data_IF_683152059543
#
_entry.id   IF_683152059543
#
_cell.length_a   1.000
_cell.length_b   1.000
_cell.length_c   1.000
_cell.angle_alpha   90.00
_cell.angle_beta   90.00
_cell.angle_gamma   90.00
#
_symmetry.space_group_name_H-M   'P 1'
#
loop_
_entity.id
_entity.type
_entity.pdbx_description
1 polymer ?
#
# COMPACT_ATOMS: atom_id res chain seq x y z
N UNK A 1 -26.48 -25.17 -18.55
CA UNK A 1 -25.05 -25.04 -17.44
C UNK A 1 -25.30 -23.48 -18.04
N UNK A 2 -25.44 -22.79 -16.67
CA UNK A 2 -25.12 -21.35 -16.80
C UNK A 2 -23.66 -21.39 -16.10
N UNK A 3 -22.62 -20.31 -16.74
CA UNK A 3 -21.52 -19.75 -16.10
C UNK A 3 -21.64 -18.74 -15.42
N UNK A 4 -21.55 -18.51 -14.39
CA UNK A 4 -21.81 -17.44 -13.69
C UNK A 4 -20.08 -16.56 -13.08
N UNK A 5 -19.57 -15.68 -13.74
CA UNK A 5 -18.13 -15.24 -13.84
C UNK A 5 -18.34 -14.00 -12.64
N UNK A 6 -18.00 -14.63 -11.46
CA UNK A 6 -17.58 -13.28 -10.60
C UNK A 6 -16.31 -12.21 -10.93
N UNK A 7 -16.49 -11.36 -11.93
CA UNK A 7 -15.28 -10.33 -12.29
C UNK A 7 -15.10 -9.72 -11.21
N UNK A 8 -14.24 -9.84 -9.79
CA UNK A 8 -13.46 -9.60 -9.19
C UNK A 8 -12.27 -8.21 -9.46
N UNK A 9 -12.20 -6.92 -9.47
CA UNK A 9 -11.64 -6.15 -9.26
C UNK A 9 -9.91 -5.93 -9.98
N UNK A 10 -9.74 -7.04 -8.95
CA UNK A 10 -8.02 -7.48 -9.04
C UNK A 10 -7.48 -7.73 -10.23
N UNK A 11 -8.03 -8.17 -11.83
CA UNK A 11 -7.50 -8.53 -12.90
C UNK A 11 -7.68 -7.38 -13.88
N UNK A 12 -8.79 -6.46 -13.41
CA UNK A 12 -8.74 -4.87 -14.22
C UNK A 12 -7.72 -4.02 -13.51
N UNK A 13 -7.26 -4.19 -12.35
CA UNK A 13 -6.17 -3.77 -11.73
C UNK A 13 -4.97 -4.27 -12.56
N UNK A 14 -4.67 -5.00 -12.60
CA UNK A 14 -3.42 -5.69 -12.75
C UNK A 14 -3.26 -5.12 -14.70
N UNK A 15 -4.25 -5.12 -15.27
CA UNK A 15 -4.14 -5.04 -17.16
C UNK A 15 -4.47 -3.86 -17.27
N UNK A 16 -5.39 -2.98 -16.54
CA UNK A 16 -4.55 -0.90 -16.08
C UNK A 16 -3.31 -0.56 -16.00
N UNK A 17 -2.85 -1.91 -14.99
CA UNK A 17 -1.62 -1.18 -14.44
C UNK A 17 -0.34 -1.75 -15.97
N UNK A 18 -0.65 -2.19 -16.97
CA UNK A 18 0.49 -2.52 -18.42
C UNK A 18 0.17 -1.54 -19.09
N UNK A 19 -0.87 -1.11 -18.88
CA UNK A 19 -1.34 -0.20 -20.22
C UNK A 19 -1.70 1.11 -19.96
N UNK A 20 -1.49 1.72 -18.18
CA UNK A 20 -0.74 3.20 -17.87
C UNK A 20 0.34 3.78 -17.74
N UNK A 21 1.30 2.70 -18.43
CA UNK A 21 2.52 3.54 -18.46
C UNK A 21 2.81 4.00 -19.68
N UNK A 22 2.08 4.16 -20.85
CA UNK A 22 2.30 4.77 -21.75
C UNK A 22 1.61 6.52 -21.98
N UNK A 23 0.99 6.38 -20.78
CA UNK A 23 0.29 7.87 -20.60
C UNK A 23 0.88 8.43 -19.61
N UNK A 24 1.71 8.52 -19.31
CA UNK A 24 2.91 8.90 -18.46
C UNK A 24 4.53 9.60 -18.94
N UNK A 25 4.41 9.29 -20.12
CA UNK A 25 5.58 9.59 -20.60
C UNK A 25 5.19 11.19 -21.23
N UNK A 26 4.38 11.73 -21.13
CA UNK A 26 4.33 12.82 -22.06
C UNK A 26 5.02 14.42 -21.16
N UNK A 27 5.43 13.98 -20.12
CA UNK A 27 6.27 15.70 -19.48
C UNK A 27 7.34 14.94 -18.72
N UNK A 28 8.79 15.48 -19.64
CA UNK A 28 10.27 15.25 -19.32
C UNK A 28 10.52 16.19 -18.00
N UNK A 29 9.48 17.05 -17.66
CA UNK A 29 10.11 17.40 -16.76
C UNK A 29 8.94 17.98 -15.82
N UNK A 30 8.47 17.80 -14.46
CA UNK A 30 7.96 18.22 -13.49
C UNK A 30 8.10 19.27 -12.73
N UNK A 31 7.65 20.30 -12.66
CA UNK A 31 7.80 21.78 -11.48
C UNK A 31 6.79 22.24 -11.01
N UNK A 32 7.05 22.27 -9.72
CA UNK A 32 6.61 22.59 -8.36
C UNK A 32 6.69 24.31 -8.59
N UNK A 33 5.75 24.79 -7.89
CA UNK A 33 5.79 26.71 -7.59
C UNK A 33 5.07 26.86 -6.40
N UNK A 34 5.65 27.99 -5.44
CA UNK A 34 5.29 28.59 -4.53
C UNK A 34 5.81 29.74 -3.90
N UNK A 35 4.82 30.28 -3.21
CA UNK A 35 5.03 31.81 -2.78
C UNK A 35 7.17 31.85 -1.68
N UNK A 36 7.64 32.24 -1.69
CA UNK A 36 8.24 32.52 -0.56
C UNK A 36 7.71 32.95 0.58
N UNK A 37 8.00 32.65 1.74
CA UNK A 37 7.46 33.41 2.81
C UNK A 37 9.05 34.32 3.39
N UNK A 38 8.51 35.55 4.10
CA UNK A 38 10.08 36.51 4.06
C UNK A 38 9.03 35.78 5.75
N UNK A 39 10.21 35.18 6.90
CA UNK A 39 9.51 34.76 7.97
C UNK A 39 10.95 35.30 8.78
N UNK A 40 10.39 35.30 10.43
CA UNK A 40 11.68 35.29 10.78
C UNK A 40 11.86 33.81 11.32
N UNK A 41 13.44 33.76 12.29
CA UNK A 41 13.89 32.69 12.13
C UNK A 41 13.16 32.02 12.78
N UNK A 42 12.42 32.18 13.76
CA UNK A 42 11.69 31.43 15.51
C UNK A 42 9.92 30.89 14.59
N UNK A 43 9.55 31.28 13.44
CA UNK A 43 8.82 31.07 12.40
C UNK A 43 9.19 30.56 11.08
N UNK A 44 10.28 29.99 10.90
CA UNK A 44 10.55 29.36 9.49
C UNK A 44 9.94 27.99 9.60
N UNK A 45 9.53 28.02 8.51
CA UNK A 45 9.60 25.97 7.96
C UNK A 45 9.77 25.74 6.93
N UNK A 46 10.11 24.47 6.39
CA UNK A 46 10.45 23.65 5.08
C UNK A 46 8.92 23.24 4.37
N UNK A 47 7.58 23.24 5.65
CA UNK A 47 6.56 22.57 5.36
C UNK A 47 5.89 23.30 3.68
N UNK A 48 5.87 24.78 3.75
CA UNK A 48 5.45 25.51 3.06
C UNK A 48 6.21 25.52 1.58
N UNK A 49 7.42 25.07 1.47
CA UNK A 49 8.10 25.43 0.24
C UNK A 49 7.96 24.31 -0.59
N UNK A 50 7.96 24.74 -1.91
CA UNK A 50 7.41 23.56 -3.06
C UNK A 50 8.61 22.63 -2.84
N UNK A 51 8.67 21.13 -3.05
CA UNK A 51 9.44 20.66 -2.88
C UNK A 51 10.42 20.14 -2.39
N UNK A 52 10.05 21.07 -0.79
CA UNK A 52 11.23 20.91 0.29
C UNK A 52 11.68 19.43 0.48
N UNK A 53 11.05 18.43 0.76
CA UNK A 53 11.47 17.16 0.20
C UNK A 53 12.65 16.55 -0.52
N UNK A 54 12.84 17.22 -1.61
CA UNK A 54 14.15 16.68 -2.23
C UNK A 54 15.03 17.81 -2.12
N UNK A 55 15.41 18.92 -1.53
CA UNK A 55 16.31 19.45 -1.11
C UNK A 55 18.03 18.94 -0.95
N UNK A 56 18.67 19.03 -1.22
CA UNK A 56 20.35 19.23 -1.28
C UNK A 56 20.32 20.44 0.22
N UNK A 57 21.56 19.62 1.09
CA UNK A 57 21.90 20.51 2.39
C UNK A 57 22.13 21.62 1.53
N UNK A 58 22.71 22.25 0.63
CA UNK A 58 23.02 23.47 -0.41
C UNK A 58 21.67 24.54 -0.77
N UNK A 59 20.49 23.19 -0.84
CA UNK A 59 19.53 24.17 -1.31
C UNK A 59 18.69 24.82 -0.15
N UNK A 60 18.83 24.19 1.03
CA UNK A 60 18.02 24.13 1.92
C UNK A 60 18.56 25.32 2.67
N UNK A 61 20.15 25.70 2.45
CA UNK A 61 20.82 26.59 3.40
C UNK A 61 20.25 27.74 2.83
N UNK A 62 20.42 28.11 1.33
CA UNK A 62 20.06 28.79 0.53
C UNK A 62 18.64 29.47 0.18
N UNK A 63 17.74 28.63 0.49
CA UNK A 63 16.11 29.10 0.58
C UNK A 63 16.25 29.62 2.14
N UNK A 64 16.71 29.17 2.93
CA UNK A 64 16.41 29.48 4.66
C UNK A 64 17.09 30.92 4.51
N UNK A 65 19.00 31.09 3.61
CA UNK A 65 19.15 32.65 3.97
C UNK A 65 18.07 33.43 2.94
N UNK A 66 17.66 33.02 1.90
CA UNK A 66 16.36 33.86 1.29
C UNK A 66 14.82 34.24 2.14
N UNK A 67 14.55 33.19 2.64
CA UNK A 67 13.11 33.21 3.07
C UNK A 67 13.61 34.12 4.34
N UNK A 68 14.50 34.79 5.46
CA UNK A 68 15.17 35.92 6.35
C UNK A 68 15.89 37.03 5.63
N UNK A 69 15.67 37.10 4.38
CA UNK A 69 15.95 38.55 3.93
C UNK A 69 17.48 38.21 4.27
N UNK A 70 18.23 37.69 4.07
CA UNK A 70 19.80 38.14 3.96
C UNK A 70 19.90 37.67 2.90
N UNK A 71 19.72 37.19 1.69
CA UNK A 71 20.33 37.11 0.88
C UNK A 71 19.34 37.13 -0.35
N UNK A 72 20.00 38.27 -1.49
CA UNK A 72 18.98 38.41 -2.63
C UNK A 72 18.43 37.20 -3.23
N UNK A 73 16.88 37.08 -3.36
CA UNK A 73 16.16 36.41 -4.11
C UNK A 73 16.16 36.45 -5.55
N UNK A 74 16.41 37.88 -6.16
CA UNK A 74 16.10 38.01 -7.85
C UNK A 74 17.76 37.21 -8.24
N UNK A 75 17.52 36.47 -8.98
CA UNK A 75 18.41 35.93 -10.27
C UNK A 75 19.51 34.98 -10.08
N UNK A 76 19.39 34.12 -8.83
CA UNK A 76 20.32 33.19 -9.02
C UNK A 76 19.36 31.72 -9.21
N UNK A 77 20.18 30.56 -9.80
CA UNK A 77 19.65 29.46 -10.15
C UNK A 77 20.54 28.52 -9.43
N UNK A 78 19.71 27.47 -8.59
CA UNK A 78 20.60 26.51 -7.91
C UNK A 78 20.41 25.02 -8.86
N UNK A 79 21.33 24.25 -8.83
CA UNK A 79 21.40 22.86 -9.81
C UNK A 79 21.92 21.55 -8.48
N UNK A 80 21.11 20.76 -8.38
CA UNK A 80 21.33 20.33 -7.22
C UNK A 80 21.63 18.19 -8.07
N UNK A 81 22.31 18.01 -8.50
CA UNK A 81 22.32 16.68 -9.31
C UNK A 81 22.16 15.45 -8.03
N UNK A 82 21.33 14.54 -8.15
CA UNK A 82 20.66 13.24 -7.50
C UNK A 82 21.57 12.08 -8.17
N UNK A 83 21.69 10.91 -6.91
CA UNK A 83 22.74 9.83 -7.49
C UNK A 83 21.60 9.03 -7.07
N UNK A 84 21.55 7.83 -7.70
CA UNK A 84 21.41 6.41 -7.19
C UNK A 84 22.66 5.48 -7.28
N UNK A 85 22.86 4.85 -6.42
CA UNK A 85 24.03 3.73 -6.11
C UNK A 85 25.18 4.54 -6.26
N UNK A 86 25.63 5.81 -6.08
CA UNK A 86 26.44 6.72 -6.66
C UNK A 86 26.20 7.29 -8.61
N UNK A 87 25.68 6.59 -8.98
CA UNK A 87 26.10 6.88 -10.31
C UNK A 87 24.58 8.27 -10.47
N UNK A 88 24.93 9.27 -11.18
CA UNK A 88 23.99 9.94 -11.37
C UNK A 88 22.50 9.41 -12.05
N UNK A 89 21.23 10.02 -11.48
CA UNK A 89 20.29 9.56 -11.52
C UNK A 89 19.37 10.68 -11.62
N UNK A 90 19.01 11.89 -11.16
CA UNK A 90 18.32 12.64 -11.42
C UNK A 90 18.99 14.41 -11.47
N UNK A 91 18.43 14.98 -12.01
CA UNK A 91 18.76 16.96 -11.63
C UNK A 91 17.66 17.56 -11.38
N UNK A 92 17.95 18.43 -10.14
CA UNK A 92 16.55 19.15 -9.77
C UNK A 92 17.28 20.72 -9.69
N UNK A 93 16.51 21.57 -10.13
CA UNK A 93 16.87 22.77 -10.29
C UNK A 93 15.71 23.98 -9.13
N UNK A 94 16.70 24.35 -8.79
CA UNK A 94 15.89 25.05 -7.68
C UNK A 94 15.99 26.77 -8.20
N UNK A 95 15.52 27.89 -8.00
CA UNK A 95 15.11 29.05 -8.71
C UNK A 95 14.38 29.83 -7.93
N UNK A 96 14.44 31.42 -7.86
CA UNK A 96 13.68 32.28 -7.39
C UNK A 96 13.77 33.52 -7.98
N UNK A 97 12.43 33.78 -8.01
CA UNK A 97 11.75 34.31 -9.35
C UNK A 97 11.75 35.91 -8.67
N UNK A 98 11.91 37.54 -9.36
CA UNK A 98 11.87 38.31 -8.94
C UNK A 98 10.93 38.87 -8.15
N UNK A 99 9.17 38.00 -8.41
CA UNK A 99 8.12 38.05 -7.25
C UNK A 99 8.44 37.18 -6.53
N UNK A 100 9.57 37.14 -5.76
CA UNK A 100 9.64 35.82 -4.61
C UNK A 100 9.14 34.56 -4.71
N UNK A 101 8.65 33.87 -5.63
CA UNK A 101 8.38 32.74 -6.08
C UNK A 101 9.42 31.93 -5.88
N UNK A 102 9.32 30.71 -5.47
CA UNK A 102 9.91 29.23 -4.85
C UNK A 102 9.88 28.40 -6.27
N UNK A 103 10.85 28.17 -7.53
CA UNK A 103 10.46 26.51 -8.31
C UNK A 103 11.19 25.70 -7.89
N UNK A 104 10.95 24.59 -8.50
CA UNK A 104 11.93 23.20 -8.01
C UNK A 104 11.25 22.78 -8.70
N UNK A 105 12.19 22.30 -10.05
CA UNK A 105 12.12 21.63 -11.33
C UNK A 105 12.91 20.02 -11.21
N UNK A 106 12.38 18.80 -11.73
CA UNK A 106 13.49 17.96 -11.51
C UNK A 106 13.09 16.83 -12.51
N UNK A 107 14.07 16.74 -13.58
CA UNK A 107 14.73 15.91 -14.38
C UNK A 107 15.19 14.59 -13.90
N UNK A 108 14.44 13.37 -14.06
CA UNK A 108 14.77 12.04 -13.61
C UNK A 108 15.68 11.53 -15.43
N UNK A 109 16.60 10.23 -15.34
CA UNK A 109 17.63 9.63 -16.07
C UNK A 109 16.58 8.65 -16.37
N UNK A 110 15.68 8.41 -17.25
CA UNK A 110 15.63 7.34 -17.90
C UNK A 110 16.32 6.17 -18.23
N UNK A 111 17.59 6.87 -18.59
CA UNK A 111 18.07 5.56 -18.75
C UNK A 111 18.61 4.89 -20.14
N UNK A 112 19.35 4.39 -20.48
CA UNK A 112 19.77 3.97 -21.97
C UNK A 112 18.90 3.52 -22.89
N UNK A 113 18.50 3.98 -24.45
CA UNK A 113 17.54 2.48 -24.80
C UNK A 113 17.83 1.46 -24.45
N UNK A 114 18.75 0.45 -24.50
CA UNK A 114 19.42 -1.21 -24.39
C UNK A 114 18.72 -1.05 -22.63
N UNK A 115 18.98 -0.41 -21.72
CA UNK A 115 17.95 -0.83 -20.38
C UNK A 115 16.06 -0.50 -20.44
N UNK A 116 15.72 0.13 -21.33
CA UNK A 116 14.50 0.31 -21.44
C UNK A 116 13.79 -0.89 -22.32
N UNK A 117 14.81 -1.29 -23.02
CA UNK A 117 14.49 -2.66 -23.97
C UNK A 117 14.18 -4.30 -22.99
N UNK A 118 16.04 -3.78 -22.12
CA UNK A 118 15.70 -4.83 -20.92
C UNK A 118 14.79 -5.50 -20.20
N UNK A 119 14.05 -3.85 -19.62
CA UNK A 119 13.03 -3.71 -18.65
C UNK A 119 11.64 -4.18 -19.46
N UNK A 120 11.61 -4.10 -20.78
CA UNK A 120 10.44 -4.52 -21.69
C UNK A 120 10.76 -6.17 -21.68
N UNK A 121 11.84 -6.32 -22.53
CA UNK A 121 12.11 -8.32 -21.79
C UNK A 121 11.70 -9.09 -20.71
N UNK A 122 11.69 -8.21 -19.81
CA UNK A 122 11.69 -8.79 -18.47
C UNK A 122 9.93 -8.64 -18.52
N UNK A 123 9.60 -7.21 -18.63
CA UNK A 123 8.08 -7.19 -18.43
C UNK A 123 7.46 -8.20 -19.06
N UNK A 124 7.52 -8.45 -20.33
CA UNK A 124 7.06 -9.64 -21.23
C UNK A 124 6.87 -10.85 -20.90
N UNK A 125 8.34 -11.12 -20.35
CA UNK A 125 8.84 -12.66 -19.93
C UNK A 125 8.04 -13.07 -18.46
N UNK A 126 7.56 -11.74 -17.45
CA UNK A 126 6.91 -11.90 -16.48
C UNK A 126 5.36 -12.30 -16.90
N UNK A 127 4.99 -11.70 -17.65
CA UNK A 127 3.54 -11.69 -18.10
C UNK A 127 3.35 -12.56 -18.59
N UNK A 128 4.14 -13.97 -19.86
CA UNK A 128 4.32 -15.18 -20.10
C UNK A 128 4.39 -16.21 -19.11
N UNK A 129 4.98 -15.26 -18.06
CA UNK A 129 4.99 -16.68 -16.90
C UNK A 129 3.98 -16.56 -16.09
N UNK A 130 3.24 -15.61 -15.93
CA UNK A 130 2.08 -15.33 -15.37
C UNK A 130 1.00 -16.03 -15.95
N UNK A 131 0.65 -16.15 -17.40
CA UNK A 131 -0.33 -16.71 -17.96
C UNK A 131 -0.20 -18.17 -18.28
N UNK A 132 1.21 -18.25 -18.13
CA UNK A 132 1.84 -19.99 -18.29
C UNK A 132 1.14 -20.61 -16.86
N UNK A 133 1.42 -20.13 -15.60
CA UNK A 133 0.64 -20.67 -14.25
C UNK A 133 -0.65 -20.34 -14.35
N UNK A 134 -1.03 -19.65 -14.51
CA UNK A 134 -2.65 -19.27 -15.02
C UNK A 134 -3.10 -20.75 -15.35
N UNK A 135 -2.65 -20.60 -16.70
CA UNK A 135 -3.31 -21.98 -17.64
C UNK A 135 -3.11 -22.91 -16.85
N UNK A 136 -1.99 -23.86 -16.58
CA UNK A 136 -1.72 -24.91 -15.60
C UNK A 136 -2.43 -25.26 -14.37
N UNK A 137 -2.44 -24.03 -13.59
CA UNK A 137 -2.60 -24.10 -11.96
C UNK A 137 -4.14 -24.23 -11.95
N UNK A 138 -4.94 -23.20 -12.68
CA UNK A 138 -6.25 -22.70 -12.79
C UNK A 138 -6.71 -23.08 -13.71
N UNK A 139 -6.81 -22.89 -14.99
CA UNK A 139 -7.51 -22.89 -16.49
C UNK A 139 -7.56 -24.46 -16.77
N UNK A 140 -7.14 -25.52 -16.86
CA UNK A 140 -6.88 -26.45 -17.22
C UNK A 140 -7.37 -27.22 -16.58
N UNK A 141 -7.58 -27.39 -14.75
CA UNK A 141 -8.91 -27.61 -13.56
C UNK A 141 -10.15 -26.97 -14.24
N UNK A 142 -10.75 -26.05 -14.52
CA UNK A 142 -11.87 -25.58 -14.61
C UNK A 142 -11.99 -26.31 -15.91
N UNK A 143 -11.24 -26.42 -17.12
CA UNK A 143 -11.56 -27.14 -18.32
C UNK A 143 -11.94 -28.74 -17.92
N UNK A 144 -11.27 -29.23 -16.76
CA UNK A 144 -11.39 -30.42 -16.43
C UNK A 144 -13.00 -30.85 -16.55
N UNK A 145 -13.21 -30.27 -15.05
CA UNK A 145 -14.27 -30.16 -14.43
C UNK A 145 -15.65 -29.69 -15.29
N UNK A 146 -15.37 -28.87 -15.78
CA UNK A 146 -16.49 -28.42 -16.87
C UNK A 146 -16.68 -29.79 -18.07
N UNK A 147 -15.87 -30.19 -18.42
CA UNK A 147 -16.25 -31.58 -19.19
C UNK A 147 -16.47 -32.52 -18.66
N UNK A 148 -16.30 -32.58 -17.50
CA UNK A 148 -16.76 -34.34 -16.37
C UNK A 148 -18.64 -33.37 -16.02
N UNK A 149 -18.66 -32.67 -15.73
CA UNK A 149 -20.23 -32.42 -15.69
C UNK A 149 -20.99 -32.14 -16.76
N UNK A 150 -20.56 -31.91 -18.03
CA UNK A 150 -21.35 -32.24 -19.29
C UNK A 150 -21.47 -33.84 -20.04
N UNK A 151 -20.38 -34.29 -19.30
CA UNK A 151 -20.50 -35.76 -19.35
C UNK A 151 -21.14 -36.78 -18.53
N UNK A 152 -21.40 -35.96 -17.57
CA UNK A 152 -22.18 -37.15 -16.44
C UNK A 152 -23.56 -36.31 -16.06
N UNK A 153 -23.59 -35.48 -16.08
CA UNK A 153 -24.60 -34.65 -15.70
C UNK A 153 -24.78 -34.50 -14.45
N UNK A 154 -26.31 -34.20 -13.50
CA UNK A 154 -26.75 -34.41 -12.75
C UNK A 154 -28.24 -34.98 -12.78
N UNK A 155 -28.66 -36.49 -12.21
CA UNK A 155 -29.30 -36.88 -12.96
C UNK A 155 -30.68 -36.81 -12.80
N UNK A 156 -31.10 -35.33 -13.26
CA UNK A 156 -32.56 -34.99 -13.18
C UNK A 156 -32.48 -33.97 -13.88
N UNK A 157 -33.46 -33.75 -14.74
CA UNK A 157 -33.77 -33.33 -15.95
C UNK A 157 -34.30 -31.52 -15.69
N UNK A 158 -34.22 -30.93 -14.25
CA UNK A 158 -34.81 -30.00 -13.72
C UNK A 158 -33.53 -29.43 -13.25
N UNK A 159 -32.41 -30.41 -12.81
CA UNK A 159 -31.30 -29.19 -12.21
C UNK A 159 -30.06 -28.97 -12.69
N UNK A 160 -30.32 -27.38 -12.42
CA UNK A 160 -29.51 -26.60 -13.06
C UNK A 160 -28.16 -26.43 -12.15
N UNK A 161 -27.38 -27.09 -12.66
CA UNK A 161 -25.73 -26.90 -12.53
C UNK A 161 -24.98 -25.48 -13.24
N UNK A 162 -24.57 -24.82 -11.88
CA UNK A 162 -23.71 -23.69 -12.17
C UNK A 162 -22.50 -23.97 -11.82
N UNK A 163 -21.49 -23.34 -12.56
CA UNK A 163 -20.13 -23.38 -12.69
C UNK A 163 -19.89 -21.80 -11.71
N UNK A 164 -19.31 -21.54 -10.13
CA UNK A 164 -18.57 -20.17 -10.58
C UNK A 164 -17.49 -20.38 -9.36
N UNK A 165 -17.05 -19.78 -10.70
CA UNK A 165 -15.08 -18.93 -11.12
C UNK A 165 -15.07 -18.10 -10.48
N UNK A 166 -13.71 -18.62 -9.80
CA UNK A 166 -13.31 -17.52 -8.67
C UNK A 166 -12.69 -16.51 -9.58
N UNK A 167 -11.94 -16.08 -8.44
CA UNK A 167 -10.93 -14.83 -9.19
C UNK A 167 -9.62 -15.79 -8.95
N UNK A 168 -8.48 -15.76 -10.09
CA UNK A 168 -7.34 -16.86 -10.22
C UNK A 168 -6.23 -15.75 -9.37
N UNK A 169 -6.54 -14.47 -9.12
CA UNK A 169 -5.29 -13.43 -8.57
C UNK A 169 -4.76 -14.27 -6.93
N UNK A 170 -5.69 -14.43 -6.58
CA UNK A 170 -5.17 -15.41 -4.96
C UNK A 170 -3.86 -16.34 -5.20
N UNK A 171 -4.12 -17.21 -6.35
CA UNK A 171 -2.74 -18.15 -6.58
C UNK A 171 -1.92 -17.64 -7.24
N UNK A 172 -1.67 -15.95 -7.71
CA UNK A 172 -0.57 -15.90 -8.31
C UNK A 172 0.27 -14.90 -7.22
N UNK A 173 -0.64 -14.88 -6.04
CA UNK A 173 -0.32 -13.48 -5.20
C UNK A 173 0.36 -14.56 -4.27
N UNK A 174 -0.24 -16.24 -4.28
CA UNK A 174 0.33 -17.03 -3.10
C UNK A 174 1.95 -17.65 -3.52
N UNK A 175 2.38 -17.06 -4.90
CA UNK A 175 3.52 -17.48 -5.75
C UNK A 175 4.51 -16.69 -5.42
N UNK A 176 5.57 -17.02 -4.31
CA UNK A 176 6.99 -16.04 -3.65
C UNK A 176 7.47 -15.50 -4.75
N UNK A 177 7.69 -16.40 -5.90
CA UNK A 177 8.93 -15.86 -6.63
C UNK A 177 8.10 -14.73 -7.99
N UNK A 178 6.39 -15.09 -7.76
CA UNK A 178 6.43 -13.97 -8.95
C UNK A 178 6.54 -12.64 -7.94
N UNK A 179 5.89 -12.73 -6.40
CA UNK A 179 6.29 -11.26 -6.04
C UNK A 179 7.33 -10.99 -5.95
N UNK A 180 8.20 -11.48 -6.01
CA UNK A 180 10.05 -11.71 -6.16
C UNK A 180 10.28 -10.54 -7.31
N UNK A 181 9.73 -11.55 -8.24
CA UNK A 181 9.88 -10.69 -9.67
C UNK A 181 9.19 -9.27 -9.75
N UNK A 182 8.17 -8.86 -9.53
CA UNK A 182 7.66 -7.87 -9.28
C UNK A 182 7.83 -6.43 -8.61
N UNK A 183 8.74 -7.27 -7.41
CA UNK A 183 9.98 -6.45 -6.38
C UNK A 183 10.73 -6.21 -7.22
N UNK A 184 11.10 -6.68 -8.13
CA UNK A 184 12.47 -6.54 -8.73
C UNK A 184 12.12 -5.33 -9.86
N UNK A 185 10.98 -5.68 -10.68
CA UNK A 185 10.51 -4.58 -11.25
C UNK A 185 10.19 -3.41 -11.18
N UNK A 186 9.57 -3.25 -9.32
CA UNK A 186 9.60 -1.81 -8.87
C UNK A 186 10.87 -1.23 -8.84
N UNK A 187 11.70 -1.73 -7.92
CA UNK A 187 13.71 -1.29 -7.82
C UNK A 187 14.10 -0.97 -9.21
N UNK A 188 14.00 -1.98 -10.70
CA UNK A 188 14.43 -1.31 -11.96
C UNK A 188 13.64 -0.21 -12.55
N UNK A 189 12.50 0.34 -12.15
CA UNK A 189 12.01 1.38 -12.32
C UNK A 189 11.96 2.72 -11.56
N UNK A 190 12.60 2.93 -10.28
CA UNK A 190 12.81 3.87 -9.00
C UNK A 190 12.94 5.27 -10.24
N UNK A 191 12.95 5.64 -11.28
CA UNK A 191 12.96 6.77 -12.04
C UNK A 191 11.45 6.95 -12.12
N UNK A 192 10.82 6.30 -12.48
CA UNK A 192 9.00 6.38 -12.77
C UNK A 192 8.78 6.21 -11.32
N UNK A 193 8.89 5.86 -10.34
CA UNK A 193 8.65 5.91 -8.48
C UNK A 193 9.12 7.22 -8.26
N UNK A 194 10.09 8.40 -8.73
CA UNK A 194 10.58 9.69 -8.16
C UNK A 194 9.70 10.62 -8.29
N UNK A 195 9.16 9.77 -10.37
CA UNK A 195 8.37 11.21 -10.85
C UNK A 195 6.87 11.06 -10.48
N UNK A 196 6.31 10.29 -9.74
CA UNK A 196 5.07 9.62 -9.26
C UNK A 196 5.56 10.59 -7.85
N UNK A 197 6.14 10.23 -6.96
CA UNK A 197 6.27 10.75 -5.67
C UNK A 197 6.21 12.38 -5.76
N UNK A 198 7.04 12.83 -6.57
CA UNK A 198 6.76 14.24 -7.53
C UNK A 198 5.67 14.60 -8.06
N UNK A 199 4.91 14.13 -8.18
CA UNK A 199 3.56 14.72 -8.67
C UNK A 199 2.57 14.12 -7.59
N UNK A 200 2.73 13.40 -6.85
CA UNK A 200 1.23 13.54 -5.09
C UNK A 200 2.29 14.63 -4.49
N UNK A 201 3.32 15.55 -4.74
CA UNK A 201 3.52 16.59 -4.07
C UNK A 201 2.77 17.78 -4.87
N UNK A 202 2.36 17.86 -6.27
CA UNK A 202 1.79 18.31 -7.33
C UNK A 202 0.02 18.18 -7.26
N UNK A 203 -0.98 18.82 -6.21
CA UNK A 203 -2.30 18.82 -6.45
C UNK A 203 -3.03 19.63 -7.33
N UNK A 204 -2.64 20.24 -8.15
CA UNK A 204 -2.79 21.49 -9.04
C UNK A 204 -4.04 20.40 -9.49
N UNK A 205 -3.77 19.30 -10.35
CA UNK A 205 -4.04 18.40 -11.02
C UNK A 205 -4.29 16.54 -10.32
N UNK A 206 -6.00 16.65 -10.12
CA UNK A 206 -6.42 15.39 -9.05
C UNK A 206 -6.29 13.88 -9.92
N UNK A 207 -6.14 14.34 -11.14
CA UNK A 207 -6.16 13.07 -12.46
C UNK A 207 -4.64 12.67 -12.49
N UNK A 208 -3.72 13.70 -12.33
CA UNK A 208 -2.09 13.51 -12.09
C UNK A 208 -2.16 12.71 -10.83
N UNK A 209 -2.37 13.44 -9.75
CA UNK A 209 -2.66 12.57 -8.68
C UNK A 209 -2.89 11.28 -8.39
N UNK A 210 -4.38 11.12 -8.85
CA UNK A 210 -4.76 9.55 -8.80
C UNK A 210 -3.75 8.68 -9.68
N UNK A 211 -3.12 9.00 -10.96
CA UNK A 211 -2.48 8.26 -11.83
C UNK A 211 -1.25 8.20 -11.31
N UNK A 212 -0.72 8.75 -10.21
CA UNK A 212 0.56 8.75 -9.95
C UNK A 212 0.52 7.95 -8.45
N UNK A 213 -0.43 7.92 -8.06
CA UNK A 213 -0.91 6.95 -6.69
C UNK A 213 -1.49 5.43 -7.37
N UNK A 214 -2.36 5.42 -8.48
CA UNK A 214 -2.30 4.12 -9.11
C UNK A 214 -1.17 3.30 -9.47
N UNK A 215 0.04 3.71 -9.78
CA UNK A 215 0.99 3.50 -10.23
C UNK A 215 2.34 3.07 -9.54
N UNK A 216 2.03 3.73 -7.76
CA UNK A 216 2.90 3.58 -6.86
C UNK A 216 2.14 2.43 -5.87
N UNK A 217 0.68 2.33 -6.45
CA UNK A 217 0.23 0.63 -5.31
C UNK A 217 0.93 -0.62 -5.99
N UNK A 218 1.93 -0.29 -6.85
CA UNK A 218 2.58 -1.88 -6.89
C UNK A 218 3.32 -1.98 -5.71
N UNK A 219 3.51 -1.31 -5.06
CA UNK A 219 4.46 -1.19 -3.59
C UNK A 219 3.57 -2.40 -2.72
N UNK A 220 2.39 -2.80 -2.96
CA UNK A 220 1.87 -3.82 -2.15
C UNK A 220 2.57 -5.00 -2.44
N UNK A 221 2.95 -5.10 -3.78
CA UNK A 221 4.21 -6.68 -4.10
C UNK A 221 5.05 -6.30 -2.69
N UNK A 222 5.82 -5.80 -2.40
CA UNK A 222 6.33 -5.89 -0.90
C UNK A 222 5.55 -6.11 0.10
N UNK A 223 4.66 -5.80 0.32
CA UNK A 223 3.61 -6.09 1.37
C UNK A 223 3.30 -8.01 0.99
N UNK A 224 2.77 -8.46 -0.18
CA UNK A 224 2.44 -9.87 -0.21
C UNK A 224 3.70 -10.76 -0.26
N UNK A 225 4.95 -9.97 -0.57
CA UNK A 225 6.56 -11.04 -0.61
C UNK A 225 6.85 -11.06 1.24
N UNK A 226 6.05 -10.15 1.68
CA UNK A 226 6.58 -10.44 3.26
C UNK A 226 5.79 -10.95 3.45
N UNK A 227 4.44 -11.38 3.66
CA UNK A 227 3.16 -11.93 3.92
C UNK A 227 3.81 -13.44 3.71
N UNK A 228 4.16 -13.44 2.04
CA UNK A 228 4.77 -15.22 1.83
C UNK A 228 5.60 -15.80 2.48
N UNK A 229 6.91 -15.19 2.54
CA UNK A 229 8.28 -15.20 3.19
C UNK A 229 7.75 -15.58 4.90
N UNK A 230 6.93 -14.40 5.73
CA UNK A 230 6.33 -14.73 6.92
C UNK A 230 5.04 -16.15 7.11
N UNK A 231 4.97 -16.08 6.24
CA UNK A 231 3.68 -17.33 6.32
C UNK A 231 4.72 -18.68 6.07
N UNK A 232 5.79 -18.86 5.23
CA UNK A 232 7.00 -19.67 5.34
C UNK A 232 7.39 -20.02 6.43
N UNK A 233 8.00 -19.17 7.65
CA UNK A 233 8.76 -18.26 9.11
C UNK A 233 7.63 -18.99 9.92
N UNK A 234 6.31 -18.77 9.85
CA UNK A 234 5.66 -18.68 11.03
C UNK A 234 4.74 -20.59 11.28
N UNK A 235 4.97 -20.74 9.75
CA UNK A 235 4.71 -22.31 9.56
C UNK A 235 5.78 -23.26 10.03
N UNK A 236 6.92 -22.74 9.82
CA UNK A 236 8.00 -22.93 10.54
C UNK A 236 8.12 -23.55 11.96
N UNK A 237 7.53 -22.12 12.65
CA UNK A 237 7.83 -22.08 14.13
C UNK A 237 6.83 -22.77 14.50
N UNK A 238 5.67 -22.54 13.96
CA UNK A 238 4.16 -23.25 14.73
C UNK A 238 3.51 -22.12 15.11
N UNK A 239 3.57 -20.97 14.76
CA UNK A 239 3.06 -19.70 15.31
C UNK A 239 1.89 -19.13 14.42
N UNK A 240 1.28 -20.16 13.73
CA UNK A 240 -0.14 -19.48 13.07
C UNK A 240 -0.81 -18.85 14.22
N UNK A 241 -0.83 -19.68 15.17
CA UNK A 241 -2.10 -19.23 16.23
C UNK A 241 -2.05 -17.77 16.35
N UNK A 242 -0.86 -17.46 16.13
CA UNK A 242 -0.98 -15.73 16.37
C UNK A 242 -1.19 -14.94 15.34
N UNK A 243 -1.20 -15.25 14.52
CA UNK A 243 -1.22 -14.05 13.34
C UNK A 243 -2.73 -14.62 12.73
N UNK A 244 -3.55 -13.24 12.62
CA UNK A 244 -4.77 -13.04 11.75
C UNK A 244 -4.82 -13.13 10.39
N UNK A 245 -5.41 -13.79 9.85
CA UNK A 245 -5.05 -13.88 8.29
C UNK A 245 -5.56 -12.66 7.32
N UNK A 246 -4.15 -11.79 6.80
CA UNK A 246 -4.59 -11.18 5.86
C UNK A 246 -5.22 -11.60 4.82
N UNK A 247 -6.05 -10.80 4.39
CA UNK A 247 -7.33 -10.31 3.29
C UNK A 247 -6.57 -9.61 2.23
N UNK A 248 -6.38 -10.44 1.05
CA UNK A 248 -4.74 -9.44 -0.63
C UNK A 248 -6.04 -8.29 -0.60
N UNK A 249 -6.86 -7.88 -0.56
CA UNK A 249 -7.64 -6.89 -1.06
C UNK A 249 -7.49 -5.69 -0.04
N UNK A 250 -7.81 -6.04 1.46
CA UNK A 250 -7.66 -4.89 2.74
C UNK A 250 -6.37 -4.51 2.14
N UNK A 251 -4.86 -5.63 2.00
CA UNK A 251 -3.35 -5.00 1.97
C UNK A 251 -3.85 -4.24 1.13
N UNK A 252 -4.26 -4.30 -0.27
CA UNK A 252 -4.26 -3.72 -1.45
C UNK A 252 -4.54 -2.39 -1.35
N UNK A 253 -5.73 -1.89 -0.67
CA UNK A 253 -6.49 -0.79 -0.15
C UNK A 253 -5.93 -0.61 0.46
N UNK A 254 -5.28 -0.76 1.56
CA UNK A 254 -4.41 -0.24 3.08
C UNK A 254 -2.99 0.70 2.32
N UNK A 255 -2.64 -0.04 1.34
CA UNK A 255 -1.20 0.34 0.41
C UNK A 255 -1.79 1.70 -0.64
N UNK A 256 -3.03 1.53 -1.00
CA UNK A 256 -3.22 2.81 -2.32
C UNK A 256 -3.02 3.87 -1.18
N UNK A 257 -3.79 3.76 -0.04
CA UNK A 257 -4.49 5.10 1.18
C UNK A 257 -3.00 5.28 1.55
N UNK A 258 -1.92 4.28 1.79
CA UNK A 258 -0.62 4.99 2.00
C UNK A 258 0.03 5.73 1.37
N UNK A 259 0.42 4.78 -0.03
CA UNK A 259 0.79 5.77 -0.81
C UNK A 259 0.62 7.08 -1.54
N UNK A 260 -0.64 6.87 -1.33
CA UNK A 260 -1.19 8.24 -2.18
C UNK A 260 -1.36 9.16 -1.36
N UNK A 261 -2.48 9.50 -0.96
CA UNK A 261 -2.88 10.14 0.43
C UNK A 261 -1.72 10.38 2.15
N UNK A 262 -1.56 9.45 2.33
CA UNK A 262 -0.52 9.37 3.44
C UNK A 262 0.79 9.78 2.92
N UNK A 263 1.52 9.52 1.76
CA UNK A 263 2.53 10.13 1.58
C UNK A 263 2.03 11.60 0.68
N UNK A 264 1.19 12.06 0.30
CA UNK A 264 1.24 13.63 0.19
C UNK A 264 0.98 14.35 1.80
N UNK A 265 0.33 13.72 2.96
CA UNK A 265 0.23 14.22 3.80
C UNK A 265 1.97 14.20 4.52
N UNK A 266 2.74 13.02 4.38
CA UNK A 266 4.17 13.20 4.95
C UNK A 266 5.38 14.30 4.38
N UNK A 267 4.84 14.68 2.73
CA UNK A 267 5.63 15.57 2.10
C UNK A 267 5.34 17.06 2.89
N UNK A 268 4.26 17.47 3.64
CA UNK A 268 3.75 18.67 4.19
C UNK A 268 4.35 18.73 6.21
N UNK A 269 4.99 17.56 6.25
CA UNK A 269 5.02 17.61 7.19
C UNK A 269 6.57 17.76 8.04
N UNK A 270 6.85 18.93 8.62
CA UNK A 270 8.59 19.16 8.85
C UNK A 270 9.20 18.31 9.48
N UNK A 271 8.44 17.57 10.07
CA UNK A 271 9.56 16.21 10.98
C UNK A 271 9.60 15.38 9.62
N UNK A 272 8.92 14.89 8.86
CA UNK A 272 9.13 14.06 7.70
C UNK A 272 10.26 14.69 6.98
N UNK A 273 9.81 15.92 6.26
CA UNK A 273 10.74 16.65 5.77
C UNK A 273 12.13 16.66 6.15
N UNK A 274 12.53 16.69 7.12
CA UNK A 274 13.88 16.16 8.08
C UNK A 274 14.14 15.21 7.98
N UNK A 275 13.68 13.98 8.47
CA UNK A 275 13.58 12.45 8.25
C UNK A 275 14.63 12.60 7.02
N UNK A 276 13.68 12.54 5.48
CA UNK A 276 13.88 12.27 4.31
C UNK A 276 15.31 13.38 4.16
N UNK A 277 15.51 14.34 4.47
CA UNK A 277 16.83 14.93 4.18
C UNK A 277 18.18 14.22 4.64
N UNK A 278 17.54 13.91 6.14
CA UNK A 278 18.71 12.86 6.76
C UNK A 278 19.03 11.77 5.83
N UNK A 279 17.69 11.10 5.22
CA UNK A 279 18.29 9.86 4.56
C UNK A 279 19.15 9.99 3.09
N UNK A 280 18.38 11.80 2.48
CA UNK A 280 19.12 11.41 1.64
C UNK A 280 20.61 11.85 1.49
N UNK A 281 21.03 12.26 2.74
CA UNK A 281 21.86 12.79 2.63
C UNK A 281 23.07 11.75 3.79
N UNK A 282 22.65 10.64 4.53
CA UNK A 282 23.37 9.96 5.42
C UNK A 282 24.52 9.10 4.81
N UNK A 283 24.69 8.76 3.47
CA UNK A 283 25.46 7.97 2.65
C UNK A 283 26.57 8.56 1.64
N UNK A 284 26.54 9.94 1.62
CA UNK A 284 26.78 10.75 1.02
C UNK A 284 28.70 10.77 1.44
N UNK A 285 29.91 10.65 0.44
CA UNK A 285 31.01 11.43 0.74
C UNK A 285 30.92 13.06 0.91
N UNK A 286 31.77 13.12 2.15
CA UNK A 286 31.74 14.87 2.32
C UNK A 286 32.10 15.68 1.40
N UNK A 287 33.10 15.22 0.34
CA UNK A 287 32.88 15.84 -1.05
C UNK A 287 31.89 16.49 -1.87
N UNK A 288 30.64 15.77 -1.64
CA UNK A 288 29.20 15.49 -1.99
C UNK A 288 28.27 16.03 -1.39
N UNK A 289 28.39 16.18 0.48
CA UNK A 289 27.17 16.11 0.99
C UNK A 289 26.62 17.81 0.37
N UNK A 290 26.93 18.69 0.00
CA UNK A 290 26.59 19.62 0.03
C UNK A 290 25.65 20.22 -0.99
N UNK A 291 25.95 19.38 -2.42
CA UNK A 291 25.63 19.76 -3.34
C UNK A 291 24.19 18.66 -3.76
N UNK A 292 24.85 17.42 -3.64
CA UNK A 292 24.08 16.26 -3.77
C UNK A 292 22.93 15.32 -3.04
N UNK A 293 22.07 14.43 -3.71
CA UNK A 293 21.12 13.59 -2.86
C UNK A 293 21.13 12.43 -3.14
N UNK A 294 21.43 11.28 -2.38
CA UNK A 294 21.36 10.16 -2.56
C UNK A 294 20.45 9.27 -2.48
N UNK A 295 19.46 8.70 -3.74
CA UNK A 295 18.05 8.34 -3.70
C UNK A 295 17.81 7.14 -2.97
N UNK A 296 18.90 6.14 -2.85
CA UNK A 296 18.84 4.40 -2.51
C UNK A 296 18.31 4.49 -1.12
N UNK A 297 18.83 5.10 0.41
CA UNK A 297 18.41 5.19 1.66
C UNK A 297 16.72 5.20 1.60
N UNK A 298 16.02 6.38 1.07
CA UNK A 298 15.01 6.76 1.65
C UNK A 298 13.84 5.49 0.63
N UNK A 299 14.25 5.54 -0.61
CA UNK A 299 13.73 4.08 -1.47
C UNK A 299 14.01 2.77 -0.22
N UNK A 300 15.16 2.61 0.35
CA UNK A 300 15.21 1.19 1.18
C UNK A 300 13.91 1.74 2.09
N UNK A 301 14.43 2.32 3.36
CA UNK A 301 13.06 2.51 3.91
C UNK A 301 11.84 2.41 3.80
N UNK A 302 11.40 3.20 2.61
CA UNK A 302 9.96 2.99 1.60
C UNK A 302 9.48 1.90 2.00
N UNK A 303 10.51 1.08 1.14
CA UNK A 303 10.57 -0.59 0.98
C UNK A 303 9.96 -1.30 2.09
N UNK A 304 11.06 -1.09 3.05
CA UNK A 304 10.82 -1.85 4.21
C UNK A 304 9.37 -1.69 5.10
N UNK A 305 9.18 -0.19 5.15
CA UNK A 305 8.36 0.04 5.80
C UNK A 305 6.76 -0.22 5.11
N UNK A 306 6.63 -0.40 3.74
CA UNK A 306 5.45 -1.15 3.02
C UNK A 306 5.25 -2.40 3.12
N UNK A 307 6.54 -2.83 3.04
CA UNK A 307 6.63 -4.50 3.19
C UNK A 307 6.18 -4.86 4.59
N UNK A 308 6.57 -4.06 5.75
CA UNK A 308 6.31 -4.36 6.84
C UNK A 308 4.56 -4.07 7.06
N UNK A 309 3.90 -3.12 6.57
CA UNK A 309 2.69 -2.67 6.84
C UNK A 309 1.71 -4.26 7.06
N UNK A 310 1.80 -5.12 6.38
CA UNK A 310 0.81 -5.88 6.48
C UNK A 310 1.07 -6.80 7.49
N UNK A 311 2.53 -6.88 8.07
CA UNK A 311 2.90 -7.69 9.36
C UNK A 311 1.72 -7.09 10.46
N UNK A 312 1.91 -5.90 10.40
CA UNK A 312 1.96 -4.60 11.30
C UNK A 312 0.59 -5.58 11.65
N UNK A 313 -0.31 -4.84 10.41
CA UNK A 313 -1.87 -5.04 10.49
C UNK A 313 -2.06 -6.46 11.37
N UNK A 314 -1.86 -7.57 10.66
CA UNK A 314 -1.62 -9.21 10.83
C UNK A 314 -1.66 -9.37 12.41
N UNK A 315 -0.62 -8.88 13.20
CA UNK A 315 -0.41 -9.34 14.50
C UNK A 315 -0.93 -7.99 15.52
N UNK A 316 -0.96 -6.43 14.61
CA UNK A 316 -1.60 -5.65 15.87
C UNK A 316 -3.06 -6.21 16.02
N UNK A 317 -4.07 -6.76 14.97
CA UNK A 317 -5.41 -7.23 15.04
C UNK A 317 -5.90 -8.09 16.49
N UNK A 318 -4.67 -9.44 16.55
CA UNK A 318 -4.99 -9.96 17.67
C UNK A 318 -5.06 -9.87 18.51
N UNK A 319 -3.25 -8.68 18.75
CA UNK A 319 -3.19 -8.54 19.89
C UNK A 319 -4.33 -7.43 20.87
N UNK A 320 -4.67 -6.29 19.47
CA UNK A 320 -5.78 -5.35 19.98
C UNK A 320 -7.40 -6.09 20.26
N UNK A 321 -7.56 -7.23 19.58
CA UNK A 321 -8.90 -8.61 19.97
C UNK A 321 -8.21 -8.50 21.63
N UNK A 322 -7.44 -9.29 21.82
CA UNK A 322 -7.05 -9.62 23.44
C UNK A 322 -6.79 -9.00 24.18
N UNK A 323 -6.52 -7.71 24.34
CA UNK A 323 -6.53 -6.50 25.13
C UNK A 323 -7.74 -6.47 25.30
N UNK A 324 -9.06 -5.75 24.21
CA UNK A 324 -10.31 -5.16 24.31
C UNK A 324 -11.05 -6.87 24.95
N UNK A 325 -11.04 -7.91 24.55
CA UNK A 325 -11.53 -8.68 25.52
C UNK A 325 -11.19 -8.97 26.72
N UNK A 326 -10.11 -8.61 27.32
CA UNK A 326 -9.74 -8.71 28.72
C UNK A 326 -10.11 -7.13 29.44
N UNK A 327 -10.03 -6.02 28.59
CA UNK A 327 -10.49 -5.03 29.09
C UNK A 327 -12.19 -5.13 29.42
N UNK A 328 -12.70 -5.86 28.43
CA UNK A 328 -14.43 -5.89 28.29
C UNK A 328 -14.97 -7.16 29.44
N UNK A 329 -13.89 -7.93 29.83
CA UNK A 329 -13.86 -9.18 30.57
C UNK A 329 -13.96 -8.78 32.39
N UNK A 330 -13.08 -7.34 32.09
CA UNK A 330 -12.60 -6.78 33.60
C UNK A 330 -14.20 -5.99 34.13
N UNK A 331 -14.47 -5.35 33.30
CA UNK A 331 -15.57 -4.58 33.65
C UNK A 331 -16.57 -4.55 33.54
N UNK A 332 -16.94 -6.36 32.80
CA UNK A 332 -18.01 -6.63 33.08
C UNK A 332 -17.82 -7.76 34.15
N UNK A 333 -17.19 -8.13 34.77
CA UNK A 333 -16.69 -8.26 36.09
C UNK A 333 -17.24 -7.76 37.28
N UNK A 334 -16.41 -6.76 36.77
CA UNK A 334 -17.02 -5.29 37.89
C UNK A 334 -18.49 -4.84 37.70
N UNK A 335 -19.11 -4.78 36.90
CA UNK A 335 -20.56 -5.02 37.06
C UNK A 335 -21.50 -5.79 37.42
N UNK A 336 -20.72 -6.97 37.61
CA UNK A 336 -21.67 -7.88 38.49
C UNK A 336 -21.22 -7.81 39.29
N UNK A 337 -19.91 -7.50 40.61
CA UNK A 337 -19.89 -7.35 41.36
C UNK A 337 -20.88 -6.21 41.83
N UNK A 338 -20.48 -5.11 41.50
CA UNK A 338 -21.74 -3.88 41.76
C UNK A 338 -22.97 -4.53 41.88
N UNK A 339 -23.69 -4.87 40.90
CA UNK A 339 -24.90 -6.03 40.50
C UNK A 339 -25.29 -6.39 41.94
N UNK A 340 -24.23 -7.26 42.33
CA UNK A 340 -24.10 -8.31 43.18
C UNK A 340 -24.45 -7.37 45.00
N UNK A 341 -23.11 -6.27 45.06
CA UNK A 341 -23.56 -5.64 46.31
C UNK A 341 -25.06 -4.53 46.04
N UNK A 342 -25.46 -4.51 45.39
CA UNK A 342 -26.45 -3.64 45.65
C UNK A 342 -27.85 -4.63 45.05
N UNK A 343 -27.53 -5.88 45.08
CA UNK A 343 -28.69 -6.69 45.13
C UNK A 343 -28.72 -7.46 46.44
N UNK A 344 -28.41 -7.38 47.15
CA UNK A 344 -28.57 -7.98 48.38
C UNK A 344 -29.58 -7.89 49.37
N UNK A 345 -31.02 -8.16 48.72
CA UNK A 345 -32.05 -8.43 49.57
C UNK A 345 -32.83 -9.47 48.10
N UNK A 346 -32.94 -9.99 47.08
CA UNK A 346 -33.72 -10.32 46.42
C UNK A 346 -32.79 -11.45 45.55
N UNK A 347 -31.72 -11.87 45.82
CA UNK A 347 -30.73 -13.52 45.05
C UNK A 347 -31.26 -14.90 45.83
N UNK A 348 -31.90 -15.21 46.69
CA UNK A 348 -32.23 -16.50 47.22
C UNK A 348 -32.97 -16.97 45.76
N UNK A 349 -33.89 -16.42 44.77
CA UNK A 349 -34.60 -17.12 43.64
C UNK A 349 -34.45 -17.60 42.23
N UNK A 350 -33.15 -16.79 42.07
CA UNK A 350 -32.75 -16.98 40.32
C UNK A 350 -31.59 -17.74 40.38
N UNK A 351 -31.14 -18.73 41.21
CA UNK A 351 -30.20 -20.10 40.94
C UNK A 351 -30.39 -21.21 40.65
N UNK A 352 -32.02 -21.41 40.53
CA UNK A 352 -32.48 -22.21 40.64
C UNK A 352 -33.17 -23.07 39.07
N UNK A 353 -32.69 -22.19 37.92
CA UNK A 353 -33.18 -22.07 36.88
C UNK A 353 -31.98 -22.16 35.51
N UNK A 354 -30.36 -22.14 36.06
CA UNK A 354 -29.71 -21.53 35.04
C UNK A 354 -29.29 -22.95 34.86
N UNK A 355 -29.38 -24.57 35.21
CA UNK A 355 -28.75 -25.59 35.22
C UNK A 355 -28.77 -26.40 33.98
N UNK A 356 -29.70 -26.05 33.02
CA UNK A 356 -30.46 -26.71 31.69
C UNK A 356 -30.35 -25.89 30.54
N UNK A 357 -28.89 -25.92 30.55
CA UNK A 357 -28.87 -26.06 28.85
C UNK A 357 -27.28 -26.21 28.64
N UNK A 358 -27.52 -27.67 28.91
CA UNK A 358 -26.51 -28.41 28.04
C UNK A 358 -27.08 -28.53 26.39
N UNK A 359 -26.29 -27.39 25.81
CA UNK A 359 -26.47 -27.52 24.00
C UNK A 359 -26.13 -29.17 23.58
N UNK A 360 -27.49 -29.72 23.30
CA UNK A 360 -27.23 -30.35 22.49
C UNK A 360 -26.46 -29.93 21.18
N UNK A 361 -24.91 -30.66 20.96
CA UNK A 361 -24.19 -30.73 19.86
C UNK A 361 -25.50 -31.40 18.69
N UNK A 362 -26.09 -30.38 18.06
CA UNK A 362 -27.00 -30.95 16.76
C UNK A 362 -25.90 -31.19 16.04
N UNK A 363 -25.99 -32.45 15.41
CA UNK A 363 -24.71 -32.78 14.26
C UNK A 363 -25.31 -31.96 12.62
N UNK A 364 -25.87 -30.52 12.49
CA UNK A 364 -25.77 -30.20 11.37
C UNK A 364 -25.10 -29.31 11.20
N UNK A 365 -24.24 -28.90 12.04
CA UNK A 365 -23.27 -27.17 12.20
C UNK A 365 -21.97 -27.65 11.48
N UNK A 366 -21.93 -28.70 10.44
CA UNK A 366 -21.03 -28.27 9.46
C UNK A 366 -20.94 -27.25 8.39
N UNK A 367 -21.99 -26.45 8.33
CA UNK A 367 -22.21 -25.30 7.19
C UNK A 367 -22.43 -23.98 7.95
N UNK A 368 -21.94 -23.87 9.21
CA UNK A 368 -21.33 -22.50 9.78
C UNK A 368 -20.17 -22.16 9.17
N UNK A 369 -20.91 -21.46 7.34
CA UNK A 369 -19.87 -20.93 7.26
C UNK A 369 -19.82 -19.39 7.64
N UNK A 370 -18.85 -19.48 8.68
CA UNK A 370 -18.77 -17.97 9.14
C UNK A 370 -17.89 -17.05 8.20
N UNK A 371 -18.53 -16.48 7.32
CA UNK A 371 -17.89 -15.37 6.51
C UNK A 371 -17.49 -14.21 7.15
N UNK A 372 -16.63 -14.33 7.86
CA UNK A 372 -15.58 -13.23 8.55
C UNK A 372 -15.58 -12.36 7.74
N UNK A 373 -15.33 -12.13 6.62
CA UNK A 373 -14.99 -11.20 5.99
C UNK A 373 -15.87 -10.08 5.72
N UNK A 374 -15.50 -8.89 6.20
CA UNK A 374 -16.03 -7.48 6.44
C UNK A 374 -16.73 -7.52 4.84
N UNK A 375 -16.19 -7.57 3.45
CA UNK A 375 -16.57 -7.67 2.22
C UNK A 375 -17.94 -7.95 2.09
N UNK A 376 -18.16 -9.23 2.61
CA UNK A 376 -19.47 -9.76 2.74
C UNK A 376 -20.45 -8.88 3.41
N UNK A 377 -20.26 -8.45 4.45
CA UNK A 377 -20.84 -7.63 5.05
C UNK A 377 -21.26 -5.92 4.31
N UNK A 378 -20.11 -5.66 3.98
CA UNK A 378 -20.32 -4.87 3.36
C UNK A 378 -21.32 -4.43 1.60
N UNK A 379 -21.36 -5.34 1.13
CA UNK A 379 -22.42 -5.76 0.02
C UNK A 379 -23.12 -6.58 0.63
N UNK A 380 -23.61 -7.51 1.52
CA UNK A 380 -25.00 -7.50 1.98
C UNK A 380 -25.81 -5.74 2.60
N UNK A 381 -24.76 -5.34 2.92
CA UNK A 381 -25.19 -3.93 3.61
C UNK A 381 -26.33 -2.94 2.75
N UNK A 382 -24.72 -2.93 1.82
CA UNK A 382 -25.44 -2.21 0.63
C UNK A 382 -26.35 -2.82 -0.56
N UNK A 383 -26.36 -4.28 -0.89
CA UNK A 383 -27.48 -4.67 -1.39
C UNK A 383 -28.89 -4.89 -0.36
N UNK A 384 -29.18 -5.23 0.82
CA UNK A 384 -30.26 -5.67 1.69
C UNK A 384 -30.25 -4.09 2.33
N UNK A 385 -29.53 -3.07 2.59
CA UNK A 385 -30.11 -2.08 3.54
C UNK A 385 -29.52 -2.29 5.22
N UNK A 386 -29.22 -1.54 5.35
CA UNK A 386 -28.79 -1.60 7.34
C UNK A 386 -30.18 -1.48 7.51
N UNK A 387 -30.62 -2.91 7.71
CA UNK A 387 -31.87 -3.40 8.92
C UNK A 387 -32.13 -4.43 8.37
N UNK A 388 -31.17 -5.50 9.59
CA UNK A 388 -31.38 -7.12 10.17
C UNK A 388 -29.90 -7.41 10.35
N UNK A 389 -29.50 -6.69 11.73
CA UNK A 389 -28.57 -7.59 12.79
C UNK A 389 -29.70 -8.01 13.70
#
# INVERSE_FOLDING_TARGET
MRIVTFNKVSVFFSSVFLLNLASMYCAAVDVLSGPLQHLTEASFTYATLPGAFFYSKRSRLWVHDASLGTRNASSTALVQPGTLFGFPSSIGVLWIDTHDNVFFAVQLDHGSSVWRYCKFGFRFGMTLRILYLLWTTYYVHYRSLARGLRQYGACGEHERLEIIVGDPTSFILQNTWICALFVVDFWCSLETVGQCIFRIDQTTDMWVFAISTLYLSRTVWFGYLVLNLSGFVLRRCALESYCAQADPTGVAIGVALVVGPLTYYQLRLSFFIDLYHVLYTCFLPQSKEMDYVEHIPPAIVYTIVLGAFPLVYSFALPALTRLVRQVLCRLWIRRISSMAHTSGRRLSRVISRSSLIVRAIDGGAFARLSYNDWKHRLLLGLVFGCGCC
#
